data_IF_576162225236
#
_entry.id   IF_576162225236
#
_cell.length_a   1.000
_cell.length_b   1.000
_cell.length_c   1.000
_cell.angle_alpha   90.00
_cell.angle_beta   90.00
_cell.angle_gamma   90.00
#
_symmetry.space_group_name_H-M   'P 1'
#
loop_
_entity.id
_entity.type
_entity.pdbx_description
1 polymer ?
#
# COMPACT_ATOMS: atom_id res chain seq x y z
N UNK A 1 16.01 -16.96 10.72
CA UNK A 1 16.40 -16.02 10.39
C UNK A 1 15.77 -15.12 8.77
N UNK A 2 15.95 -13.91 9.10
CA UNK A 2 15.42 -13.16 7.87
C UNK A 2 16.39 -12.33 6.99
N UNK A 3 16.06 -12.21 5.52
CA UNK A 3 17.42 -10.86 4.96
C UNK A 3 15.91 -10.25 4.23
N UNK A 4 16.55 -9.00 4.21
CA UNK A 4 15.52 -8.52 3.67
C UNK A 4 16.60 -7.88 2.46
N UNK A 5 15.85 -8.03 1.17
CA UNK A 5 16.98 -8.08 0.00
C UNK A 5 16.13 -6.73 -0.72
N UNK A 6 16.82 -5.62 -0.46
CA UNK A 6 16.37 -4.18 -1.91
C UNK A 6 16.07 -5.00 -3.31
N UNK A 7 14.73 -4.78 -3.86
CA UNK A 7 14.06 -5.02 -4.56
C UNK A 7 14.78 -4.12 -5.90
N UNK A 8 15.88 -2.38 -5.96
CA UNK A 8 16.13 -1.76 -6.84
C UNK A 8 15.06 -1.19 -7.49
N UNK A 9 13.98 -1.37 -7.52
CA UNK A 9 12.90 -1.75 -8.71
C UNK A 9 13.01 -2.74 -9.88
N UNK A 10 13.52 -3.26 -10.04
CA UNK A 10 13.99 -4.34 -10.76
C UNK A 10 13.72 -6.24 -10.38
N UNK A 11 13.24 -6.53 -9.51
CA UNK A 11 12.77 -7.53 -8.71
C UNK A 11 11.26 -7.37 -8.57
N UNK A 12 10.56 -8.37 -9.16
CA UNK A 12 9.04 -8.88 -9.04
C UNK A 12 8.83 -10.20 -8.90
N UNK A 13 7.49 -10.46 -8.24
CA UNK A 13 7.53 -11.36 -8.14
C UNK A 13 6.77 -12.50 -9.05
N UNK A 14 6.58 -13.92 -9.66
CA UNK A 14 5.68 -14.16 -10.44
C UNK A 14 4.26 -13.90 -10.94
N UNK A 15 3.48 -12.75 -10.06
CA UNK A 15 2.57 -11.87 -10.23
C UNK A 15 3.22 -10.49 -10.40
N UNK A 16 4.13 -10.25 -10.89
CA UNK A 16 4.83 -8.80 -11.32
C UNK A 16 4.33 -7.35 -10.52
N UNK A 17 4.11 -8.24 -9.23
CA UNK A 17 3.53 -6.97 -7.74
C UNK A 17 5.14 -7.31 -6.74
N UNK A 18 5.39 -6.33 -6.01
CA UNK A 18 6.00 -6.20 -5.12
C UNK A 18 4.95 -5.34 -3.98
N UNK A 19 5.48 -5.84 -2.63
CA UNK A 19 6.16 -6.73 -1.89
C UNK A 19 5.94 -8.22 -2.33
N UNK A 20 6.97 -9.16 -2.14
CA UNK A 20 6.74 -10.24 -2.18
C UNK A 20 7.95 -11.06 -0.85
N UNK A 21 7.84 -12.40 -0.84
CA UNK A 21 8.84 -12.63 0.11
C UNK A 21 8.84 -14.58 -0.35
N UNK A 22 9.98 -14.91 0.19
CA UNK A 22 9.90 -16.28 -0.41
C UNK A 22 10.75 -16.99 0.79
N UNK A 23 9.90 -18.25 1.28
CA UNK A 23 9.39 -19.23 2.44
C UNK A 23 9.27 -20.43 2.24
N UNK A 24 10.66 -21.26 1.87
CA UNK A 24 11.03 -22.60 2.04
C UNK A 24 11.25 -22.64 0.86
N UNK A 25 11.96 -22.08 -0.59
CA UNK A 25 11.92 -21.77 -1.80
C UNK A 25 10.64 -21.55 -2.34
N UNK A 26 9.50 -21.33 -1.78
CA UNK A 26 8.23 -21.05 -2.33
C UNK A 26 8.62 -19.18 -2.28
N UNK A 27 7.65 -18.70 -3.39
CA UNK A 27 7.79 -17.39 -3.68
C UNK A 27 6.08 -17.04 -3.21
N UNK A 28 5.87 -16.12 -2.13
CA UNK A 28 4.79 -15.42 -2.28
C UNK A 28 4.22 -14.04 -2.12
N UNK A 29 3.95 -13.70 -3.26
CA UNK A 29 3.52 -12.40 -3.48
C UNK A 29 2.07 -11.59 -3.09
N UNK A 30 2.18 -10.64 -3.16
CA UNK A 30 1.20 -9.51 -2.76
C UNK A 30 1.02 -9.40 -0.63
N UNK A 31 1.19 -8.51 -0.36
CA UNK A 31 1.63 -8.02 1.01
C UNK A 31 0.44 -8.79 1.84
N UNK A 32 -0.78 -8.98 1.70
CA UNK A 32 -1.60 -9.65 2.32
C UNK A 32 -1.25 -11.17 2.91
N UNK A 33 -0.94 -11.27 1.71
CA UNK A 33 -0.86 -12.73 1.50
C UNK A 33 0.43 -13.09 1.70
N UNK A 34 1.21 -12.24 2.01
CA UNK A 34 2.57 -12.15 2.85
C UNK A 34 2.43 -12.51 4.23
N UNK A 35 1.20 -11.75 4.53
CA UNK A 35 1.40 -11.10 5.94
C UNK A 35 0.51 -12.86 6.78
N UNK A 36 -0.33 -13.32 5.72
CA UNK A 36 -1.48 -14.38 6.16
C UNK A 36 -0.37 -15.65 6.18
N UNK A 37 0.47 -15.95 5.06
CA UNK A 37 1.16 -17.13 5.17
C UNK A 37 2.66 -16.73 6.06
N UNK A 38 2.91 -16.16 6.83
CA UNK A 38 4.45 -15.78 7.62
C UNK A 38 3.24 -16.06 9.22
N UNK A 39 2.19 -15.69 9.44
CA UNK A 39 0.77 -15.48 10.44
C UNK A 39 0.75 -16.89 10.88
N UNK A 40 0.24 -17.70 9.35
CA UNK A 40 0.04 -19.36 9.53
C UNK A 40 1.32 -20.00 10.08
N UNK A 41 2.67 -19.74 9.38
CA UNK A 41 3.72 -20.72 9.52
C UNK A 41 4.15 -20.18 10.05
N UNK A 42 4.21 -19.88 11.39
CA UNK A 42 5.12 -19.11 12.91
C UNK A 42 3.87 -19.32 13.73
N UNK A 43 2.45 -19.56 13.45
CA UNK A 43 1.83 -19.39 14.61
C UNK A 43 1.52 -18.18 15.36
N UNK A 44 1.09 -16.85 14.97
CA UNK A 44 1.67 -15.64 15.21
C UNK A 44 0.36 -15.83 15.42
N UNK A 45 -0.18 -15.00 16.59
CA UNK A 45 -1.84 -15.01 17.41
C UNK A 45 -1.98 -13.40 17.87
N UNK A 46 -1.98 -12.10 16.58
CA UNK A 46 -2.11 -11.01 16.83
C UNK A 46 -3.37 -10.90 17.30
N UNK A 47 -4.55 -11.61 16.82
CA UNK A 47 -5.95 -11.24 16.90
C UNK A 47 -7.10 -11.81 18.08
N UNK A 48 -6.03 -12.76 18.76
CA UNK A 48 -6.52 -13.65 20.08
C UNK A 48 -7.42 -13.26 21.17
N UNK A 49 -7.06 -12.09 21.04
CA UNK A 49 -7.51 -10.84 22.27
C UNK A 49 -8.66 -10.39 21.68
N UNK A 50 -9.39 -10.29 20.42
CA UNK A 50 -10.17 -9.86 19.60
C UNK A 50 -11.61 -10.43 20.24
N UNK A 51 -12.54 -10.31 20.40
CA UNK A 51 -14.21 -10.39 20.24
C UNK A 51 -14.30 -10.70 18.64
N UNK A 52 -15.50 -11.61 18.21
CA UNK A 52 -15.50 -11.71 17.00
C UNK A 52 -16.10 -10.52 16.36
N UNK A 53 -17.00 -9.82 17.21
CA UNK A 53 -17.21 -8.28 16.45
C UNK A 53 -16.12 -7.34 16.66
N UNK A 54 -15.21 -7.55 17.56
CA UNK A 54 -13.72 -6.76 16.55
C UNK A 54 -13.12 -6.90 16.16
N UNK A 55 -12.98 -8.48 15.50
CA UNK A 55 -12.34 -9.29 14.07
C UNK A 55 -13.06 -8.45 13.01
N UNK A 56 -14.47 -8.88 13.48
CA UNK A 56 -15.14 -7.76 11.93
C UNK A 56 -15.38 -6.47 11.63
N UNK A 57 -14.94 -5.39 13.14
CA UNK A 57 -14.80 -4.20 13.16
C UNK A 57 -13.00 -4.06 12.27
N UNK A 58 -12.76 -4.84 12.60
CA UNK A 58 -11.09 -4.90 11.99
C UNK A 58 -11.12 -5.04 10.52
N UNK A 59 -11.97 -5.85 10.14
CA UNK A 59 -11.95 -6.31 8.65
C UNK A 59 -12.52 -5.22 7.73
N UNK A 60 -13.66 -4.21 8.22
CA UNK A 60 -13.86 -3.33 8.04
C UNK A 60 -12.92 -2.30 8.12
N UNK A 61 -12.11 -2.12 9.11
CA UNK A 61 -11.28 -0.53 8.50
C UNK A 61 -10.28 -1.09 7.75
N UNK A 62 -9.44 -2.57 7.82
CA UNK A 62 -8.66 -3.12 7.06
C UNK A 62 -8.88 -2.88 5.02
N UNK A 63 -10.83 -2.99 5.12
CA UNK A 63 -11.05 -2.71 3.74
C UNK A 63 -11.27 -0.90 3.42
N UNK A 64 -11.24 -0.29 4.76
CA UNK A 64 -11.51 1.09 4.34
C UNK A 64 -10.16 1.44 4.20
N UNK A 65 -9.46 0.62 4.70
CA UNK A 65 -7.64 1.20 4.23
C UNK A 65 -7.26 0.93 2.84
N UNK A 66 -7.50 0.06 2.38
CA UNK A 66 -7.06 -0.81 0.94
C UNK A 66 -7.82 -0.14 -0.22
N UNK A 67 -9.06 0.10 0.05
CA UNK A 67 -10.19 0.26 -0.91
C UNK A 67 -10.13 1.66 -0.93
N UNK A 68 -10.70 2.42 -0.08
CA UNK A 68 -10.39 3.86 0.16
C UNK A 68 -9.25 4.57 0.36
N UNK A 69 -8.23 4.62 1.16
CA UNK A 69 -7.12 5.47 1.56
C UNK A 69 -5.95 5.05 0.59
N UNK A 70 -5.65 3.75 -0.05
CA UNK A 70 -4.87 3.45 -0.41
C UNK A 70 -5.14 4.01 -2.20
N UNK A 71 -6.47 4.05 -2.53
CA UNK A 71 -6.56 5.00 -3.86
C UNK A 71 -6.97 6.64 -3.46
N UNK A 72 -6.99 7.12 -2.65
CA UNK A 72 -6.55 8.70 -2.37
C UNK A 72 -4.93 8.80 -2.61
N UNK A 73 -4.07 7.56 -1.74
CA UNK A 73 -3.03 7.80 -2.14
C UNK A 73 -2.21 7.39 -3.38
N UNK A 74 -2.76 6.59 -4.36
CA UNK A 74 -2.60 6.74 -6.02
C UNK A 74 -3.10 7.46 -6.19
N UNK A 75 -4.57 8.31 -6.47
CA UNK A 75 -4.78 9.38 -7.03
C UNK A 75 -3.63 10.04 -6.47
N UNK A 76 -3.16 10.83 -5.27
CA UNK A 76 -2.35 12.28 -4.99
C UNK A 76 -0.87 11.47 -5.57
N UNK A 77 -0.15 10.63 -5.88
CA UNK A 77 1.40 10.01 -6.57
C UNK A 77 0.68 10.51 -8.35
N UNK A 78 -0.42 9.96 -8.29
CA UNK A 78 -0.54 10.13 -10.55
C UNK A 78 -0.78 11.73 -10.22
N UNK A 79 -1.57 12.49 -9.90
CA UNK A 79 -0.95 13.85 -9.59
C UNK A 79 -0.13 14.14 -9.21
N UNK A 80 0.95 14.25 -8.54
CA UNK A 80 2.32 14.55 -8.39
C UNK A 80 3.27 13.22 -8.39
N UNK A 81 3.69 12.71 -10.00
CA UNK A 81 4.82 11.87 -9.85
C UNK A 81 5.96 12.90 -9.60
N UNK A 82 6.35 13.89 -9.50
CA UNK A 82 7.70 14.52 -9.13
C UNK A 82 8.43 13.75 -8.53
N UNK A 83 8.27 13.35 -7.55
CA UNK A 83 8.76 12.17 -6.85
C UNK A 83 10.00 10.65 -7.95
N UNK A 84 9.01 10.04 -8.58
CA UNK A 84 9.46 9.27 -9.61
C UNK A 84 10.82 9.83 -10.61
N UNK A 85 10.79 11.38 -10.37
CA UNK A 85 11.78 11.95 -11.54
C UNK A 85 13.33 12.05 -10.28
N UNK A 86 12.83 11.92 -9.21
CA UNK A 86 14.16 12.08 -8.32
C UNK A 86 15.41 11.12 -7.86
N UNK A 87 16.26 10.98 -7.43
CA UNK A 87 16.94 10.29 -7.68
C UNK A 87 17.03 9.46 -6.13
N UNK A 88 15.42 9.02 -5.38
CA UNK A 88 15.24 8.77 -4.21
C UNK A 88 13.78 7.80 -4.96
N UNK A 89 13.59 8.16 -6.17
CA UNK A 89 12.61 7.59 -7.30
C UNK A 89 13.22 6.60 -8.47
N UNK A 90 12.52 6.64 -9.10
CA UNK A 90 13.31 5.92 -10.32
C UNK A 90 14.16 5.96 -11.31
N UNK A 91 14.00 7.50 -11.47
CA UNK A 91 15.42 8.25 -12.12
C UNK A 91 16.88 8.10 -11.58
N UNK A 92 16.98 7.54 -9.75
CA UNK A 92 17.77 7.16 -9.63
C UNK A 92 18.52 5.43 -9.71
N UNK A 93 17.77 4.74 -10.34
CA UNK A 93 18.04 3.86 -11.36
C UNK A 93 18.32 3.54 -12.72
N UNK A 94 18.39 4.96 -13.03
CA UNK A 94 18.65 4.83 -14.76
C UNK A 94 19.58 5.86 -14.96
N UNK A 95 20.69 5.69 -15.87
CA UNK A 95 21.70 6.23 -15.78
C UNK A 95 22.18 6.88 -17.42
N UNK A 96 23.07 7.55 -17.58
CA UNK A 96 23.77 8.26 -19.27
C UNK A 96 22.39 9.02 -19.50
N UNK A 97 22.48 8.60 -21.11
CA UNK A 97 21.09 9.12 -21.92
C UNK A 97 19.94 8.77 -22.05
N UNK A 98 19.80 7.50 -20.78
CA UNK A 98 18.57 6.53 -20.66
C UNK A 98 17.71 7.42 -19.69
N UNK A 99 18.39 8.97 -19.08
CA UNK A 99 17.96 8.97 -17.67
C UNK A 99 17.10 10.40 -18.61
N UNK A 100 17.38 10.76 -19.61
CA UNK A 100 16.73 11.94 -20.57
C UNK A 100 15.28 11.32 -21.21
N UNK A 101 15.49 9.95 -21.99
CA UNK A 101 14.44 9.00 -22.54
C UNK A 101 13.30 8.85 -21.08
N UNK A 102 13.91 8.37 -20.44
CA UNK A 102 13.08 7.91 -18.93
C UNK A 102 12.55 9.27 -18.38
N UNK A 103 13.28 10.09 -17.84
CA UNK A 103 11.93 11.13 -17.79
C UNK A 103 11.14 11.92 -18.60
N UNK A 104 11.27 11.93 -19.90
CA UNK A 104 10.50 12.55 -20.65
C UNK A 104 9.47 11.82 -21.69
N UNK A 105 9.19 10.20 -21.42
CA UNK A 105 8.94 9.32 -22.21
C UNK A 105 8.01 8.11 -20.95
N UNK A 106 9.06 7.93 -20.19
CA UNK A 106 8.63 6.99 -19.28
C UNK A 106 7.53 7.28 -18.16
N UNK A 107 7.87 8.18 -17.19
CA UNK A 107 7.01 9.11 -16.50
C UNK A 107 5.79 9.72 -16.54
N UNK A 108 5.72 9.90 -18.15
CA UNK A 108 4.54 10.30 -18.48
C UNK A 108 3.92 8.84 -18.93
N UNK A 109 3.91 8.32 -19.38
CA UNK A 109 3.36 6.85 -19.82
C UNK A 109 3.07 6.34 -18.14
N UNK A 110 3.86 6.04 -17.50
CA UNK A 110 3.17 5.76 -16.25
C UNK A 110 2.51 6.54 -15.33
N UNK A 111 2.59 8.01 -15.73
CA UNK A 111 1.17 9.27 -14.89
C UNK A 111 0.17 8.60 -15.43
N UNK A 112 -0.20 8.62 -16.86
CA UNK A 112 -1.13 7.59 -17.82
C UNK A 112 -1.60 6.80 -17.49
N UNK A 113 -0.74 5.96 -17.15
CA UNK A 113 -1.02 4.51 -16.65
C UNK A 113 -1.84 4.32 -15.09
N UNK A 114 -1.31 5.12 -14.41
CA UNK A 114 -1.73 5.25 -13.12
C UNK A 114 -3.09 5.95 -13.09
N UNK A 115 -3.28 7.03 -13.77
CA UNK A 115 -4.43 7.84 -13.93
C UNK A 115 -5.60 6.99 -14.62
N UNK A 116 -5.52 6.65 -15.49
CA UNK A 116 -6.34 4.91 -15.74
C UNK A 116 -6.60 4.03 -14.81
N UNK A 117 -5.51 3.79 -13.86
CA UNK A 117 -6.16 2.83 -13.12
C UNK A 117 -7.03 3.39 -12.21
N UNK A 118 -7.16 5.20 -11.65
CA UNK A 118 -7.17 5.28 -10.91
C UNK A 118 -9.27 6.08 -11.64
N UNK A 119 -9.18 6.12 -12.62
CA UNK A 119 -10.46 5.96 -13.39
C UNK A 119 -11.10 4.71 -13.47
N UNK A 120 -10.74 4.09 -13.77
CA UNK A 120 -11.19 2.92 -13.87
C UNK A 120 -11.84 1.80 -12.31
N UNK A 121 -10.84 2.57 -11.45
CA UNK A 121 -12.00 2.14 -9.90
C UNK A 121 -12.80 3.55 -9.67
N UNK A 122 -12.60 4.62 -10.16
CA UNK A 122 -13.93 5.23 -9.70
C UNK A 122 -12.97 7.00 -9.32
N UNK A 123 -12.13 6.72 -8.53
CA UNK A 123 -11.68 7.68 -7.72
C UNK A 123 -10.90 9.05 -8.48
N UNK A 124 -10.83 8.08 -9.57
CA UNK A 124 -10.08 9.60 -10.70
C UNK A 124 -11.14 10.49 -11.47
N UNK A 125 -11.96 9.63 -11.06
CA UNK A 125 -13.36 10.71 -11.68
C UNK A 125 -14.12 11.81 -10.50
N UNK A 126 -13.28 12.17 -9.56
CA UNK A 126 -13.54 13.01 -8.45
C UNK A 126 -12.76 14.10 -8.86
N UNK A 127 -12.96 15.45 -8.50
CA UNK A 127 -12.31 16.57 -8.26
C UNK A 127 -11.02 16.19 -7.09
N UNK A 128 -10.11 17.10 -6.69
CA UNK A 128 -9.23 16.91 -5.59
C UNK A 128 -10.15 17.39 -4.70
N UNK A 129 -10.89 18.08 -4.52
CA UNK A 129 -11.87 18.68 -3.33
C UNK A 129 -12.77 17.38 -2.82
N UNK A 130 -13.03 16.24 -3.76
CA UNK A 130 -13.97 15.56 -3.58
C UNK A 130 -13.60 14.61 -2.58
N UNK A 131 -12.15 13.89 -3.31
CA UNK A 131 -11.14 13.50 -2.78
C UNK A 131 -10.38 13.29 -1.64
N UNK A 132 -10.28 15.02 -0.99
CA UNK A 132 -9.67 15.25 0.04
C UNK A 132 -11.04 14.85 0.89
N UNK A 133 -12.33 15.61 0.83
CA UNK A 133 -13.17 15.20 1.64
C UNK A 133 -13.00 13.72 1.50
N UNK A 134 -13.10 12.69 0.74
CA UNK A 134 -13.24 10.94 1.01
C UNK A 134 -12.55 10.96 2.14
N UNK A 135 -11.16 11.54 1.59
CA UNK A 135 -9.49 10.99 2.76
C UNK A 135 -9.67 11.81 3.95
N UNK A 136 -10.45 12.54 3.97
CA UNK A 136 -11.30 13.26 5.66
C UNK A 136 -11.99 12.30 6.29
N UNK A 137 -13.01 11.78 5.73
CA UNK A 137 -13.91 10.98 6.59
C UNK A 137 -13.45 9.70 6.83
N UNK A 138 -12.54 8.93 6.00
CA UNK A 138 -12.28 8.07 6.38
C UNK A 138 -10.89 7.70 7.59
N UNK A 139 -10.09 8.67 7.77
CA UNK A 139 -9.23 9.61 8.40
C UNK A 139 -9.73 9.99 9.80
N UNK A 140 -10.94 10.73 9.81
CA UNK A 140 -12.07 10.78 11.27
C UNK A 140 -12.45 9.52 11.48
N UNK A 141 -12.85 8.77 10.72
CA UNK A 141 -13.46 7.33 11.12
C UNK A 141 -12.91 6.48 11.93
N UNK A 142 -11.28 6.39 11.08
CA UNK A 142 -10.20 5.74 12.14
C UNK A 142 -9.80 6.73 13.56
N UNK A 143 -9.55 7.75 13.32
CA UNK A 143 -9.57 8.31 14.76
C UNK A 143 -10.06 8.30 15.80
N UNK A 144 -11.48 8.71 15.33
CA UNK A 144 -12.78 8.56 16.33
C UNK A 144 -12.60 7.03 16.68
N UNK A 145 -12.38 6.33 16.04
CA UNK A 145 -12.45 4.82 16.54
C UNK A 145 -11.08 4.44 17.80
N UNK A 146 -9.68 5.17 17.28
CA UNK A 146 -8.78 4.87 17.89
C UNK A 146 -9.07 5.50 19.07
N UNK A 147 -9.29 7.12 19.03
CA UNK A 147 -9.26 8.06 20.77
C UNK A 147 -8.37 8.03 20.83
N UNK A 148 -8.13 7.97 22.53
CA UNK A 148 -6.98 8.26 23.66
C UNK A 148 -6.29 6.57 23.36
N UNK A 149 -6.62 5.55 22.56
CA UNK A 149 -6.01 4.20 22.65
C UNK A 149 -4.55 4.22 22.25
N UNK A 150 -3.87 3.03 22.67
CA UNK A 150 -1.89 3.74 22.02
C UNK A 150 -2.36 3.00 20.79
N UNK A 151 -3.89 1.56 20.20
CA UNK A 151 -3.43 0.81 19.72
C UNK A 151 -4.76 0.86 18.86
N UNK A 152 -5.36 0.46 17.46
CA UNK A 152 -6.64 -0.78 17.34
C UNK A 152 -6.81 -1.33 18.45
N UNK A 153 -8.13 -1.30 18.76
CA UNK A 153 -8.96 -2.27 19.83
C UNK A 153 -7.94 -2.25 21.47
N UNK A 154 -7.78 -1.59 22.03
CA UNK A 154 -7.05 -1.46 22.99
C UNK A 154 -5.17 -0.78 23.53
N UNK A 155 -4.28 -1.83 24.28
CA UNK A 155 -3.19 -2.09 24.30
C UNK A 155 -1.72 -3.08 23.42
N UNK A 156 -2.26 -3.32 22.87
CA UNK A 156 -1.61 -4.07 21.96
C UNK A 156 -2.01 -3.84 20.14
N UNK A 157 -1.31 -4.11 19.22
CA UNK A 157 -1.15 -3.77 18.07
C UNK A 157 -2.02 -5.13 17.32
N UNK A 158 -2.89 -5.32 16.51
CA UNK A 158 -3.68 -6.00 15.71
C UNK A 158 -3.43 -6.08 14.56
N UNK A 159 -3.73 -6.92 13.64
CA UNK A 159 -3.73 -6.91 12.09
C UNK A 159 -4.15 -5.90 11.05
N UNK A 160 -4.76 -5.20 11.79
CA UNK A 160 -5.27 -3.91 11.22
C UNK A 160 -4.21 -3.06 11.24
N UNK A 161 -3.19 -2.77 11.86
CA UNK A 161 -1.92 -2.21 11.59
C UNK A 161 -1.52 -2.38 10.83
N UNK A 162 -1.24 -3.55 10.06
CA UNK A 162 -0.20 -4.61 9.39
C UNK A 162 -0.58 -3.86 7.83
N UNK A 163 -1.71 -2.78 7.37
CA UNK A 163 -1.59 -2.57 6.59
C UNK A 163 -0.86 -1.92 5.55
N UNK A 164 -0.64 -2.26 4.32
CA UNK A 164 0.59 -1.44 3.81
C UNK A 164 0.24 -0.25 3.00
N UNK A 165 0.69 0.88 3.77
CA UNK A 165 0.54 2.25 3.04
C UNK A 165 1.67 2.42 1.71
N UNK A 166 3.02 1.09 1.50
CA UNK A 166 3.23 1.28 0.51
C UNK A 166 3.79 -0.20 -0.43
N UNK A 167 2.71 -0.28 -1.02
CA UNK A 167 3.37 -0.85 -2.39
C UNK A 167 3.25 0.42 -3.42
#
# INVERSE_FOLDING_TARGET
MFQNISNEFKKYSTKKQIPFIEVNGRQIADSNFCIDHLTETFHIEMDNQLSPLEKAQGRAFHVLLEESIRWVVVYNRGKNNKFFATPQGFAGHVSGVKKFFFKAVVLEQFRKKIWKMCYLQGIGRHSLEEVEKIAMKDLLALSVFLADKPFFFGSKPTTVHNFSFLD
#
